data_IF_204380865554
#
_entry.id   IF_204380865554
#
_cell.length_a   1.000
_cell.length_b   1.000
_cell.length_c   1.000
_cell.angle_alpha   90.00
_cell.angle_beta   90.00
_cell.angle_gamma   90.00
#
_symmetry.space_group_name_H-M   'P 1'
#
loop_
_entity.id
_entity.type
_entity.pdbx_description
1 polymer ?
#
# COMPACT_ATOMS: atom_id res chain seq x y z
N UNK A 1 0.20 -19.21 24.09
CA UNK A 1 0.02 -19.31 25.80
C UNK A 1 -1.09 -18.14 25.80
N UNK A 2 -1.63 -18.02 26.77
CA UNK A 2 -2.35 -16.67 27.15
C UNK A 2 -1.57 -15.97 27.88
N UNK A 3 -1.63 -14.36 27.54
CA UNK A 3 -0.98 -13.34 28.36
C UNK A 3 -1.46 -13.33 29.76
N UNK A 4 -1.54 -11.87 30.12
CA UNK A 4 -1.60 -12.30 31.98
C UNK A 4 -3.29 -11.65 32.04
N UNK A 5 -3.88 -11.00 30.72
CA UNK A 5 -5.20 -10.43 31.03
C UNK A 5 -5.83 -11.56 30.37
N UNK A 6 -5.45 -13.15 30.08
CA UNK A 6 -6.19 -14.02 29.61
C UNK A 6 -6.27 -14.37 28.09
N UNK A 7 -6.07 -13.58 27.54
CA UNK A 7 -6.12 -13.45 26.13
C UNK A 7 -4.72 -14.62 25.27
N UNK A 8 -5.57 -15.27 24.07
CA UNK A 8 -5.10 -16.26 23.52
C UNK A 8 -3.50 -15.94 23.01
N UNK A 9 -2.73 -15.65 23.19
CA UNK A 9 -1.23 -15.41 22.35
C UNK A 9 -1.39 -16.17 21.03
N UNK A 10 -1.49 -15.58 20.09
CA UNK A 10 -1.30 -16.50 19.21
C UNK A 10 -0.03 -17.12 18.72
N UNK A 11 0.04 -18.77 18.06
CA UNK A 11 1.16 -19.53 18.49
C UNK A 11 2.36 -19.03 17.29
N UNK A 12 3.65 -18.41 17.59
CA UNK A 12 4.57 -17.57 17.37
C UNK A 12 5.29 -19.22 16.16
N UNK A 13 4.63 -20.16 16.21
CA UNK A 13 5.56 -21.13 14.95
C UNK A 13 4.55 -20.90 13.79
N UNK A 14 3.11 -20.53 13.81
CA UNK A 14 2.40 -20.44 12.67
C UNK A 14 2.90 -19.45 11.49
N UNK A 15 3.20 -17.72 12.26
CA UNK A 15 3.56 -17.05 11.85
C UNK A 15 4.68 -16.91 11.22
N UNK A 16 5.68 -17.61 11.90
CA UNK A 16 7.37 -18.33 11.01
C UNK A 16 6.91 -18.89 10.01
N UNK A 17 5.85 -19.61 9.21
CA UNK A 17 5.61 -20.39 8.04
C UNK A 17 5.32 -19.91 7.46
N UNK A 18 4.58 -18.93 7.52
CA UNK A 18 3.92 -18.07 6.71
C UNK A 18 4.75 -17.13 6.29
N UNK A 19 5.66 -16.29 7.12
CA UNK A 19 7.00 -15.46 6.71
C UNK A 19 7.75 -16.11 5.50
N UNK A 20 7.81 -17.34 5.95
CA UNK A 20 9.21 -18.15 5.31
C UNK A 20 8.62 -18.32 3.98
N UNK A 21 7.43 -18.46 3.84
CA UNK A 21 6.51 -18.91 2.53
C UNK A 21 6.37 -17.23 2.05
N UNK A 22 6.40 -16.16 2.30
CA UNK A 22 6.24 -14.93 1.64
C UNK A 22 7.61 -14.84 1.60
N UNK A 23 8.66 -14.67 1.94
CA UNK A 23 9.85 -14.24 1.72
C UNK A 23 10.55 -15.31 0.21
N UNK A 24 10.08 -16.54 0.32
CA UNK A 24 10.20 -17.41 -0.63
C UNK A 24 9.43 -17.09 -1.91
N UNK A 25 8.14 -16.60 -2.22
CA UNK A 25 7.11 -15.96 -3.04
C UNK A 25 8.15 -14.79 -3.52
N UNK A 26 8.08 -13.95 -2.55
CA UNK A 26 8.88 -12.74 -2.80
C UNK A 26 10.43 -12.93 -3.82
N UNK A 27 10.80 -14.13 -3.48
CA UNK A 27 12.42 -14.06 -4.26
C UNK A 27 12.42 -14.20 -5.61
N UNK A 28 10.47 -14.74 -6.34
CA UNK A 28 10.48 -14.50 -7.69
C UNK A 28 9.70 -13.29 -8.07
N UNK A 29 10.66 -12.16 -8.66
CA UNK A 29 11.01 -10.97 -9.16
C UNK A 29 10.01 -10.48 -10.14
N UNK A 30 8.55 -11.26 -9.79
CA UNK A 30 7.40 -10.70 -11.51
C UNK A 30 6.72 -9.84 -10.74
N UNK A 31 6.10 -8.97 -11.74
CA UNK A 31 4.82 -7.99 -11.51
C UNK A 31 3.83 -8.63 -10.86
N UNK A 32 3.12 -9.92 -11.41
CA UNK A 32 1.84 -10.25 -10.56
C UNK A 32 2.67 -10.92 -9.33
N UNK A 33 3.97 -10.93 -8.76
CA UNK A 33 4.10 -11.81 -7.89
C UNK A 33 3.81 -10.56 -6.80
N UNK A 34 4.44 -9.47 -7.21
CA UNK A 34 4.53 -8.24 -6.12
C UNK A 34 3.61 -7.81 -5.65
N UNK A 35 2.45 -8.27 -6.30
CA UNK A 35 0.75 -7.43 -6.36
C UNK A 35 0.49 -8.73 -4.99
N UNK A 36 0.82 -10.12 -5.73
CA UNK A 36 -0.01 -10.77 -4.62
C UNK A 36 0.51 -11.42 -2.94
N UNK A 37 2.35 -10.91 -3.42
CA UNK A 37 2.61 -10.59 -1.86
C UNK A 37 2.33 -9.38 -1.05
N UNK A 38 2.05 -8.20 -2.07
CA UNK A 38 1.49 -7.08 -1.01
C UNK A 38 0.19 -7.11 -0.57
N UNK A 39 -0.67 -8.11 -1.02
CA UNK A 39 -1.78 -8.56 -0.44
C UNK A 39 -1.95 -9.78 0.47
N UNK A 40 -0.75 -10.75 0.34
CA UNK A 40 -0.20 -11.59 1.29
C UNK A 40 0.55 -11.32 2.48
N UNK A 41 0.78 -9.98 2.45
CA UNK A 41 1.47 -9.11 3.99
C UNK A 41 0.62 -8.45 4.38
N UNK A 42 -0.47 -7.18 3.61
CA UNK A 42 -1.90 -7.05 4.09
C UNK A 42 -2.35 -8.13 4.96
N UNK A 43 -2.81 -8.79 4.17
CA UNK A 43 -3.81 -10.12 5.17
C UNK A 43 -2.74 -10.75 6.25
N UNK A 44 -1.53 -11.07 6.42
CA UNK A 44 -0.73 -11.19 7.35
C UNK A 44 -0.66 -9.91 8.41
N UNK A 45 -0.65 -9.24 7.81
CA UNK A 45 -0.92 -8.10 8.81
C UNK A 45 -2.10 -7.76 9.43
N UNK A 46 -3.03 -7.97 9.12
CA UNK A 46 -4.12 -8.00 9.10
C UNK A 46 -5.08 -8.92 10.54
N UNK A 47 -4.73 -10.33 9.98
CA UNK A 47 -5.27 -11.11 10.79
C UNK A 47 -4.29 -11.90 11.99
N UNK A 48 -3.22 -10.39 12.48
CA UNK A 48 -2.18 -11.01 13.68
C UNK A 48 -1.67 -12.49 13.44
N UNK A 49 -1.03 -12.65 11.97
CA UNK A 49 -0.03 -13.51 11.67
C UNK A 49 1.68 -13.68 11.74
N UNK A 50 1.92 -12.27 11.60
CA UNK A 50 3.18 -11.55 11.12
C UNK A 50 3.31 -10.46 11.96
N UNK A 51 3.56 -10.30 13.25
CA UNK A 51 4.50 -9.21 13.90
C UNK A 51 5.91 -9.81 13.82
N UNK A 52 6.63 -10.97 13.40
CA UNK A 52 7.98 -11.05 13.18
C UNK A 52 8.62 -10.18 11.98
N UNK A 53 8.10 -9.53 10.91
CA UNK A 53 8.14 -9.31 9.79
C UNK A 53 8.64 -7.93 10.18
N UNK A 54 8.29 -7.15 11.30
CA UNK A 54 8.62 -6.19 11.57
C UNK A 54 9.68 -5.66 12.55
N UNK A 55 9.45 -6.70 13.56
CA UNK A 55 10.57 -6.69 14.46
C UNK A 55 11.89 -6.84 13.97
N UNK A 56 12.36 -7.01 12.60
CA UNK A 56 13.60 -6.99 12.09
C UNK A 56 13.84 -5.51 11.56
N UNK A 57 15.21 -5.17 11.88
CA UNK A 57 15.52 -3.76 11.65
C UNK A 57 15.69 -3.04 9.74
N UNK A 58 15.04 -4.36 8.85
CA UNK A 58 15.38 -3.95 7.43
C UNK A 58 14.43 -4.66 6.44
N UNK A 59 13.24 -4.87 6.84
CA UNK A 59 12.56 -5.62 5.93
C UNK A 59 10.91 -5.38 5.32
N UNK A 60 10.39 -4.32 6.29
CA UNK A 60 9.06 -3.65 5.54
C UNK A 60 9.51 -3.22 4.42
N UNK A 61 9.84 -2.08 4.17
CA UNK A 61 10.82 -1.20 3.43
C UNK A 61 11.20 -1.47 1.95
N UNK A 62 12.09 -2.77 2.53
CA UNK A 62 12.65 -3.32 1.47
C UNK A 62 11.56 -4.15 0.50
N UNK A 63 10.17 -4.17 1.20
CA UNK A 63 9.28 -4.88 0.45
C UNK A 63 8.12 -4.29 -0.06
N UNK A 64 7.71 -2.94 -0.05
CA UNK A 64 7.07 -2.31 -0.22
C UNK A 64 7.28 -1.14 -1.36
N UNK A 65 8.91 -1.08 -0.47
CA UNK A 65 9.78 0.18 -1.83
C UNK A 65 10.07 -0.10 -2.99
N UNK A 66 10.48 0.12 -4.03
CA UNK A 66 11.40 -0.51 -5.38
C UNK A 66 12.73 -0.86 -4.65
N UNK A 67 12.70 -2.53 -5.06
CA UNK A 67 14.56 -3.16 -4.56
C UNK A 67 15.25 -2.19 -5.79
N UNK A 68 14.84 -1.39 -6.86
CA UNK A 68 16.00 -0.94 -7.47
C UNK A 68 15.89 0.35 -7.05
N UNK A 69 16.03 1.19 -6.04
CA UNK A 69 16.24 2.27 -4.94
C UNK A 69 17.60 2.28 -4.14
N UNK A 70 18.13 3.06 -5.18
CA UNK A 70 19.71 3.17 -4.19
C UNK A 70 19.74 3.11 -2.97
N UNK A 71 21.11 2.93 -2.19
CA UNK A 71 21.27 2.51 -0.70
C UNK A 71 21.06 4.33 -0.33
N UNK A 72 21.29 5.04 -0.75
CA UNK A 72 21.12 6.41 -0.19
C UNK A 72 19.31 6.62 -0.23
N UNK A 73 18.39 6.88 -1.46
CA UNK A 73 17.42 7.04 -1.18
C UNK A 73 16.74 6.09 -0.25
N UNK A 74 17.13 4.54 -0.05
CA UNK A 74 16.35 3.72 0.83
C UNK A 74 16.68 4.28 2.05
N UNK A 75 18.34 4.64 2.72
CA UNK A 75 18.44 5.25 3.93
C UNK A 75 17.20 6.67 4.36
N UNK A 76 17.03 7.57 3.36
CA UNK A 76 16.19 8.70 3.04
C UNK A 76 14.86 8.05 4.02
N UNK A 77 14.40 7.02 3.35
CA UNK A 77 13.06 6.26 3.54
C UNK A 77 12.82 5.63 4.55
N UNK A 78 13.97 5.35 5.37
CA UNK A 78 14.88 4.13 6.59
C UNK A 78 15.02 5.15 8.26
N UNK A 79 15.27 6.61 7.55
CA UNK A 79 15.39 7.46 8.31
C UNK A 79 14.30 7.92 9.51
N UNK A 80 13.16 8.03 9.40
CA UNK A 80 11.67 7.98 10.28
C UNK A 80 11.38 6.95 10.98
N UNK A 81 12.13 5.68 10.99
CA UNK A 81 11.50 4.05 11.57
C UNK A 81 12.92 3.52 11.94
N UNK A 82 14.04 3.93 12.62
CA UNK A 82 15.05 3.41 12.74
C UNK A 82 14.92 2.71 14.14
N UNK A 83 14.11 3.37 15.19
CA UNK A 83 13.41 2.82 16.99
C UNK A 83 12.15 1.87 16.29
N UNK A 84 12.03 1.14 16.75
CA UNK A 84 10.64 -0.17 16.93
C UNK A 84 9.79 0.95 17.06
N UNK A 85 9.48 1.31 18.05
CA UNK A 85 8.33 2.55 18.05
C UNK A 85 7.86 2.95 17.05
N UNK A 86 8.48 3.44 16.50
CA UNK A 86 8.42 4.67 15.08
C UNK A 86 8.22 3.61 13.98
N UNK A 87 7.75 2.48 13.83
CA UNK A 87 7.35 1.26 13.10
C UNK A 87 5.95 1.40 13.15
N UNK A 88 5.35 1.90 14.27
CA UNK A 88 3.99 1.30 14.74
C UNK A 88 3.12 1.47 13.33
N UNK A 89 3.49 3.20 12.64
CA UNK A 89 2.20 3.16 12.27
C UNK A 89 1.86 2.45 10.75
N UNK A 90 3.15 2.07 10.27
CA UNK A 90 3.82 0.79 8.86
C UNK A 90 3.15 -0.18 9.36
N UNK A 91 2.68 -0.46 10.48
CA UNK A 91 2.27 -1.77 11.14
C UNK A 91 0.53 -1.67 11.20
N UNK A 92 -0.05 -0.43 11.65
CA UNK A 92 -1.10 -0.02 11.66
C UNK A 92 -2.04 0.25 10.43
N UNK A 93 -0.92 0.97 9.78
CA UNK A 93 -1.45 1.30 8.38
C UNK A 93 -2.22 -0.08 7.36
N UNK A 94 -1.64 -0.70 7.00
CA UNK A 94 -2.14 -1.74 6.55
C UNK A 94 -3.69 -2.76 6.96
N UNK A 95 -3.69 -2.55 8.71
CA UNK A 95 -4.53 -2.98 8.87
C UNK A 95 -6.43 -2.13 8.59
N UNK A 96 -6.08 -1.08 8.64
CA UNK A 96 -6.78 0.18 8.69
C UNK A 96 -7.20 0.41 6.69
N UNK A 97 -7.07 -0.94 6.06
CA UNK A 97 -7.00 -0.71 4.37
C UNK A 97 -8.48 -1.43 3.95
N UNK A 98 -9.50 -0.66 3.92
CA UNK A 98 -10.92 -1.00 3.54
C UNK A 98 -10.92 -2.64 2.28
N UNK A 99 -11.05 -3.79 3.08
CA UNK A 99 -11.02 -4.89 2.33
C UNK A 99 -12.43 -5.75 2.57
N UNK A 100 -13.14 -6.52 1.96
CA UNK A 100 -13.92 -6.97 2.22
C UNK A 100 -15.10 -6.97 3.63
N UNK A 101 -14.90 -5.26 3.88
CA UNK A 101 -16.47 -4.65 4.69
C UNK A 101 -15.56 -4.10 5.91
N UNK A 102 -14.63 -4.95 5.91
CA UNK A 102 -13.43 -4.42 7.24
C UNK A 102 -12.34 -3.42 6.79
N UNK A 103 -11.96 -2.92 7.73
CA UNK A 103 -12.80 -2.35 8.90
C UNK A 103 -13.95 -1.72 8.59
N UNK A 104 -14.96 -1.46 9.53
CA UNK A 104 -16.93 -1.31 8.71
C UNK A 104 -16.43 0.08 8.94
N UNK A 105 -15.66 1.11 10.15
CA UNK A 105 -15.64 2.24 10.09
C UNK A 105 -14.92 2.84 9.11
N UNK A 106 -13.87 2.37 8.49
CA UNK A 106 -13.11 3.09 7.37
C UNK A 106 -13.52 2.73 5.98
N UNK A 107 -14.10 1.69 6.14
CA UNK A 107 -15.11 1.42 4.89
C UNK A 107 -16.33 2.59 4.93
N UNK A 108 -17.09 2.81 5.70
CA UNK A 108 -18.04 3.70 5.84
C UNK A 108 -17.69 5.00 5.90
N UNK A 109 -16.48 4.99 6.28
CA UNK A 109 -15.61 6.65 5.35
C UNK A 109 -15.38 6.47 4.10
N UNK A 110 -15.11 5.41 3.19
CA UNK A 110 -14.63 5.34 2.26
C UNK A 110 -15.68 5.05 1.19
N UNK A 111 -16.91 4.58 1.18
CA UNK A 111 -17.97 4.97 0.63
C UNK A 111 -18.53 6.43 0.55
N UNK A 112 -18.60 6.69 1.92
CA UNK A 112 -19.19 7.87 2.10
C UNK A 112 -18.41 8.66 1.26
N UNK A 113 -16.76 9.30 0.97
CA UNK A 113 -15.94 10.17 0.67
C UNK A 113 -16.40 9.68 -1.07
N UNK A 114 -16.37 8.43 -1.57
CA UNK A 114 -16.32 7.84 -2.62
C UNK A 114 -17.73 8.79 -3.50
N UNK A 115 -18.88 8.06 -2.54
CA UNK A 115 -20.04 8.64 -3.37
C UNK A 115 -20.14 10.22 -3.28
N UNK A 116 -19.16 10.93 -2.77
CA UNK A 116 -19.73 12.72 -3.09
C UNK A 116 -18.73 13.11 -3.88
N UNK A 117 -17.28 12.15 -3.98
CA UNK A 117 -16.32 12.18 -5.06
C UNK A 117 -16.89 11.87 -6.18
N UNK A 118 -17.91 11.13 -6.83
CA UNK A 118 -18.55 11.01 -7.96
C UNK A 118 -19.39 12.05 -8.19
N UNK A 119 -20.11 12.67 -7.50
CA UNK A 119 -20.80 13.61 -8.05
C UNK A 119 -20.54 15.49 -7.98
N UNK A 120 -19.37 15.55 -7.05
CA UNK A 120 -18.86 16.93 -6.77
C UNK A 120 -18.17 17.62 -8.25
N UNK A 121 -18.63 18.54 -8.59
CA UNK A 121 -17.91 19.13 -9.45
C UNK A 121 -16.37 20.16 -9.21
N UNK A 122 -15.82 19.59 -8.60
CA UNK A 122 -14.36 19.90 -8.33
C UNK A 122 -13.66 19.15 -9.34
N UNK A 123 -12.81 20.13 -10.17
CA UNK A 123 -11.75 19.15 -10.81
C UNK A 123 -10.69 18.56 -10.42
N UNK A 124 -10.61 17.54 -11.25
CA UNK A 124 -9.68 16.03 -11.05
C UNK A 124 -8.88 15.98 -11.70
N UNK A 125 -7.70 15.72 -11.56
CA UNK A 125 -6.27 14.70 -12.47
C UNK A 125 -6.35 13.39 -11.67
N UNK A 126 -6.62 12.37 -12.66
CA UNK A 126 -6.38 10.80 -12.06
C UNK A 126 -5.38 10.57 -12.55
N UNK A 127 -4.23 10.06 -12.29
CA UNK A 127 -2.88 9.73 -12.86
C UNK A 127 -2.73 8.45 -12.32
N UNK A 128 -3.18 7.35 -13.70
CA UNK A 128 -3.27 6.31 -13.44
C UNK A 128 -1.78 5.63 -13.66
N UNK A 129 -1.99 4.19 -13.42
CA UNK A 129 -0.75 3.74 -13.60
C UNK A 129 -0.56 2.52 -14.41
N UNK A 130 0.04 2.00 -15.15
CA UNK A 130 0.65 0.68 -15.75
C UNK A 130 1.65 -0.04 -15.20
N UNK A 131 1.69 -1.41 -14.67
CA UNK A 131 0.85 -2.56 -14.68
C UNK A 131 0.16 -1.75 -13.40
N UNK A 132 0.71 -0.97 -12.80
CA UNK A 132 -0.01 -0.40 -11.32
C UNK A 132 0.02 -1.49 -10.35
N UNK A 133 -0.59 -1.09 -9.17
CA UNK A 133 -0.61 -2.23 -7.87
C UNK A 133 -2.15 -2.36 -7.12
N UNK A 134 -1.98 -1.23 -6.57
CA UNK A 134 -3.48 -1.30 -5.56
C UNK A 134 -4.87 -0.76 -6.42
N UNK A 135 -4.90 0.30 -7.15
CA UNK A 135 -6.27 1.13 -7.88
C UNK A 135 -5.89 -0.03 -9.51
N UNK A 136 -6.31 -1.21 -9.40
CA UNK A 136 -6.60 -1.70 -10.40
C UNK A 136 -7.66 -2.39 -10.47
N UNK A 137 -8.84 -2.80 -11.84
CA UNK A 137 -9.96 -3.10 -11.90
C UNK A 137 -11.12 -2.21 -11.43
N UNK A 138 -11.60 -3.13 -11.00
CA UNK A 138 -13.47 -2.18 -10.48
C UNK A 138 -13.57 -1.13 -9.43
N UNK A 139 -12.44 -0.88 -8.89
CA UNK A 139 -12.20 0.18 -8.27
C UNK A 139 -11.84 1.36 -8.97
N UNK A 140 -10.63 0.89 -10.01
CA UNK A 140 -10.07 1.90 -10.69
C UNK A 140 -10.85 2.35 -11.95
N UNK A 141 -11.95 1.69 -12.28
CA UNK A 141 -13.45 1.56 -13.13
C UNK A 141 -14.56 2.60 -12.54
N UNK A 142 -14.55 1.99 -11.24
CA UNK A 142 -15.23 3.78 -10.41
C UNK A 142 -15.10 4.59 -10.60
N UNK A 143 -13.63 4.98 -10.20
CA UNK A 143 -12.93 6.35 -9.80
C UNK A 143 -12.94 6.77 -11.44
N UNK A 144 -12.92 6.12 -12.36
CA UNK A 144 -12.82 6.71 -13.94
C UNK A 144 -14.40 7.49 -13.97
N UNK A 145 -15.70 6.98 -13.27
CA UNK A 145 -16.49 7.47 -13.90
C UNK A 145 -16.84 8.90 -13.01
N UNK A 146 -16.21 9.25 -12.28
CA UNK A 146 -16.29 10.47 -11.50
C UNK A 146 -16.00 11.95 -11.95
N UNK A 147 -17.05 12.81 -12.39
CA UNK A 147 -17.36 14.07 -12.83
C UNK A 147 -15.68 14.65 -12.86
N UNK A 148 -15.62 15.26 -14.17
CA UNK A 148 -14.66 16.15 -14.52
C UNK A 148 -13.65 15.89 -13.76
N UNK A 149 -13.16 14.65 -14.06
CA UNK A 149 -11.92 14.21 -14.06
C UNK A 149 -10.92 14.21 -15.57
N UNK A 150 -9.95 14.87 -15.65
CA UNK A 150 -9.05 14.40 -16.33
C UNK A 150 -7.99 12.87 -16.06
N UNK A 151 -7.55 11.84 -17.34
CA UNK A 151 -7.19 10.98 -17.18
C UNK A 151 -5.74 11.05 -17.59
N UNK A 152 -4.34 10.71 -16.99
CA UNK A 152 -3.37 10.47 -17.53
C UNK A 152 -2.97 9.11 -16.81
N UNK A 153 -2.11 8.10 -17.54
CA UNK A 153 -1.52 6.76 -17.75
C UNK A 153 -0.04 6.82 -17.18
N UNK A 154 0.50 6.81 -16.22
CA UNK A 154 2.13 6.70 -16.49
C UNK A 154 2.91 5.01 -16.39
N UNK A 155 4.20 5.10 -16.54
CA UNK A 155 4.37 4.00 -16.27
C UNK A 155 4.74 3.44 -14.52
N UNK A 156 4.39 2.56 -14.23
CA UNK A 156 4.94 2.36 -12.51
C UNK A 156 4.10 1.26 -12.22
N UNK A 157 4.51 0.83 -10.93
CA UNK A 157 3.73 0.14 -10.00
C UNK A 157 2.81 0.65 -8.85
N UNK A 158 3.39 0.36 -7.40
CA UNK A 158 2.49 1.33 -6.37
C UNK A 158 3.09 2.41 -6.14
N UNK A 159 5.28 2.72 -6.25
CA UNK A 159 5.36 4.00 -5.85
C UNK A 159 5.45 4.23 -6.98
N UNK A 160 4.80 5.36 -7.70
CA UNK A 160 4.77 5.58 -9.29
C UNK A 160 5.55 7.00 -9.28
N UNK A 161 5.51 7.39 -8.20
CA UNK A 161 6.45 8.84 -7.63
C UNK A 161 8.04 8.30 -8.00
N UNK A 162 8.79 7.35 -7.71
CA UNK A 162 9.59 6.56 -8.16
C UNK A 162 9.86 6.44 -9.82
N UNK A 163 8.77 5.92 -10.31
CA UNK A 163 8.84 5.18 -11.47
C UNK A 163 8.86 6.09 -12.94
N UNK A 164 8.16 7.30 -12.38
CA UNK A 164 7.64 8.29 -13.47
C UNK A 164 7.48 9.95 -12.88
N UNK A 165 8.70 10.43 -12.15
CA UNK A 165 8.71 11.51 -11.87
C UNK A 165 8.31 12.60 -12.37
N UNK A 166 9.18 12.64 -13.58
CA UNK A 166 9.19 13.82 -14.92
C UNK A 166 7.62 13.67 -14.70
N UNK A 167 7.19 12.82 -15.65
CA UNK A 167 5.90 12.52 -16.35
C UNK A 167 4.67 13.40 -15.55
N UNK A 168 4.85 12.73 -14.43
CA UNK A 168 4.06 13.10 -13.04
C UNK A 168 4.35 14.57 -12.81
N UNK A 169 5.24 15.17 -12.64
CA UNK A 169 5.25 16.44 -12.39
C UNK A 169 5.21 17.50 -13.47
N UNK A 170 5.26 17.22 -14.88
CA UNK A 170 4.95 17.85 -16.31
C UNK A 170 3.42 17.48 -16.65
N UNK A 171 2.73 16.33 -16.07
CA UNK A 171 1.27 16.87 -15.89
C UNK A 171 1.01 17.32 -15.01
N UNK A 172 1.31 17.39 -13.67
CA UNK A 172 0.74 18.49 -12.81
C UNK A 172 0.84 20.01 -13.35
N UNK A 173 1.64 20.15 -13.50
CA UNK A 173 2.35 21.52 -13.98
C UNK A 173 1.18 21.41 -15.08
N UNK A 174 0.74 21.41 -15.95
CA UNK A 174 -0.02 21.18 -16.99
C UNK A 174 -1.42 21.95 -16.69
N UNK A 175 -1.83 20.29 -15.54
CA UNK A 175 -2.82 20.81 -15.23
C UNK A 175 -3.78 22.32 -14.07
N UNK A 176 -2.16 22.14 -13.53
CA UNK A 176 -2.83 23.61 -12.31
C UNK A 176 -2.70 24.77 -13.32
N UNK A 177 -2.27 24.89 -14.73
CA UNK A 177 -2.66 26.01 -15.49
C UNK A 177 -4.27 25.70 -16.39
N UNK A 178 -4.85 24.42 -16.35
CA UNK A 178 -6.04 24.72 -16.91
C UNK A 178 -7.62 24.79 -15.75
N UNK A 179 -7.32 24.88 -14.77
CA UNK A 179 -8.08 25.09 -13.44
C UNK A 179 -8.00 26.69 -13.11
#
# INVERSE_FOLDING_TARGET
GTDKDGNVIPNPRGSQKIDRTIARTMSNKSDETVTHVQKMLIDSQRFGRGTSVWDYETNWQSYLIPGYLSEKEMSVYRKPFLNELERRPTLDWPRQIPINGEPEEVCAIVEKYSGWMSENEIPKLFINAEPGSILVGKQREFCRAWKNQKEVTVSGSHFIQEDSPHEIGQVISEWVKTI
#
